data_IF_825333124244
#
_entry.id   IF_825333124244
#
_cell.length_a   1.000
_cell.length_b   1.000
_cell.length_c   1.000
_cell.angle_alpha   90.00
_cell.angle_beta   90.00
_cell.angle_gamma   90.00
#
_symmetry.space_group_name_H-M   'P 1'
#
loop_
_entity.id
_entity.type
_entity.pdbx_description
1 polymer ?
#
# COMPACT_ATOMS: atom_id res chain seq x y z
N UNK A 1 2.27 71.05 13.20
CA UNK A 1 2.66 70.38 11.97
C UNK A 1 2.25 69.35 11.32
N UNK A 2 1.13 69.25 10.78
CA UNK A 2 0.76 69.81 9.55
C UNK A 2 1.39 69.24 8.65
N UNK A 3 1.09 68.31 7.44
CA UNK A 3 -0.14 68.28 6.72
C UNK A 3 -0.07 66.70 6.29
N UNK A 4 -1.34 66.67 5.62
CA UNK A 4 -2.51 66.49 4.49
C UNK A 4 -2.06 65.33 3.72
N UNK A 5 -3.07 64.12 3.33
CA UNK A 5 -3.56 63.24 2.17
C UNK A 5 -4.21 64.59 0.99
N UNK A 6 -4.54 64.11 0.20
CA UNK A 6 -5.85 63.41 -0.74
C UNK A 6 -5.51 62.06 -1.44
N UNK A 7 -6.29 61.37 -1.58
CA UNK A 7 -7.00 60.92 -1.89
C UNK A 7 -8.01 60.66 -3.17
N UNK A 8 -8.00 59.26 -3.82
CA UNK A 8 -9.12 59.00 -4.61
C UNK A 8 -8.55 58.21 -6.42
N UNK A 9 -8.54 57.26 -6.26
CA UNK A 9 -9.48 56.85 -7.91
C UNK A 9 -8.90 55.36 -7.96
N UNK A 10 -9.71 54.67 -7.88
CA UNK A 10 -10.95 53.73 -8.54
C UNK A 10 -10.49 52.89 -9.89
N UNK A 11 -10.87 52.07 -9.96
CA UNK A 11 -10.80 51.25 -11.17
C UNK A 11 -9.20 50.48 -11.36
N UNK A 12 -9.04 49.45 -11.64
CA UNK A 12 -10.33 48.48 -12.27
C UNK A 12 -10.04 46.77 -11.52
N UNK A 13 -11.15 46.09 -10.71
CA UNK A 13 -10.72 44.58 -10.69
C UNK A 13 -11.32 44.17 -12.40
N UNK A 14 -9.67 43.64 -12.43
CA UNK A 14 -9.46 42.55 -13.51
C UNK A 14 -9.32 41.10 -12.85
N UNK A 15 -10.57 40.56 -13.03
CA UNK A 15 -10.50 39.34 -11.79
C UNK A 15 -9.73 38.21 -13.85
N UNK A 16 -8.26 38.02 -13.52
CA UNK A 16 -7.45 37.08 -14.25
C UNK A 16 -8.65 35.93 -13.86
N UNK A 17 -9.15 35.19 -14.54
CA UNK A 17 -9.66 33.89 -14.65
C UNK A 17 -8.40 33.03 -15.52
N UNK A 18 -7.94 32.32 -15.17
CA UNK A 18 -7.31 31.25 -15.91
C UNK A 18 -6.24 30.47 -15.07
N UNK A 19 -6.71 29.23 -14.29
CA UNK A 19 -7.42 28.35 -15.33
C UNK A 19 -6.14 27.33 -15.61
N UNK A 20 -4.92 27.32 -15.26
CA UNK A 20 -4.22 25.88 -15.67
C UNK A 20 -3.75 25.01 -14.68
N UNK A 21 -3.88 23.52 -15.08
CA UNK A 21 -3.25 22.55 -14.71
C UNK A 21 -2.98 22.89 -13.11
N UNK A 22 -3.57 21.65 -12.38
CA UNK A 22 -3.64 20.20 -12.58
C UNK A 22 -2.90 19.53 -13.38
N UNK A 23 -1.27 19.62 -12.61
CA UNK A 23 -0.56 18.48 -12.30
C UNK A 23 -0.57 17.46 -11.01
N UNK A 24 -1.96 17.36 -10.22
CA UNK A 24 -1.92 15.67 -9.86
C UNK A 24 -1.26 14.72 -11.00
N UNK A 25 -0.19 13.89 -10.21
CA UNK A 25 0.34 12.97 -11.00
C UNK A 25 -0.58 11.77 -10.06
N UNK A 26 -1.99 11.65 -10.37
CA UNK A 26 -2.34 10.64 -10.59
C UNK A 26 -1.72 9.39 -11.43
N UNK A 27 -0.62 8.59 -10.58
CA UNK A 27 -0.31 7.76 -10.74
C UNK A 27 -1.52 6.29 -10.78
N UNK A 28 -2.63 6.71 -11.93
CA UNK A 28 -3.63 5.58 -12.39
C UNK A 28 -3.17 4.02 -11.45
N UNK A 29 -3.68 3.39 -10.15
CA UNK A 29 -3.02 1.98 -9.99
C UNK A 29 -3.29 1.41 -11.25
N UNK A 30 -2.28 1.09 -11.51
CA UNK A 30 -1.18 0.31 -12.37
C UNK A 30 -1.93 -1.25 -11.57
N UNK A 31 -2.27 -2.38 -12.42
CA UNK A 31 -1.87 -3.83 -11.88
C UNK A 31 -0.85 -3.85 -11.69
N UNK A 32 -0.76 -4.71 -10.64
CA UNK A 32 0.68 -5.57 -10.54
C UNK A 32 1.22 -6.43 -11.57
N UNK A 33 2.87 -5.30 -11.87
CA UNK A 33 3.27 -6.32 -13.17
C UNK A 33 3.29 -7.44 -13.53
N UNK A 34 3.72 -8.51 -13.91
CA UNK A 34 3.73 -9.86 -14.15
C UNK A 34 4.99 -10.27 -13.88
N UNK A 35 5.36 -9.70 -13.47
CA UNK A 35 7.05 -10.25 -12.85
C UNK A 35 6.65 -10.12 -11.17
N UNK A 36 5.82 -9.80 -10.72
CA UNK A 36 5.61 -9.53 -8.76
C UNK A 36 4.99 -10.91 -8.65
N UNK A 37 4.23 -11.47 -9.63
CA UNK A 37 3.64 -12.98 -9.18
C UNK A 37 4.69 -13.72 -9.29
N UNK A 38 5.95 -14.24 -9.50
CA UNK A 38 7.14 -15.11 -9.76
C UNK A 38 8.14 -14.33 -8.09
N UNK A 39 7.44 -13.31 -7.95
CA UNK A 39 8.47 -13.12 -6.46
C UNK A 39 8.80 -13.68 -5.67
N UNK A 40 9.91 -14.33 -4.55
CA UNK A 40 10.13 -14.72 -4.08
C UNK A 40 11.40 -14.16 -2.91
N UNK A 41 10.98 -14.14 -1.57
CA UNK A 41 11.79 -14.16 -0.44
C UNK A 41 13.46 -14.77 -0.87
N UNK A 42 14.04 -13.61 -0.34
CA UNK A 42 15.94 -13.58 -0.14
C UNK A 42 15.82 -14.63 0.39
N UNK A 43 15.40 -14.63 1.88
CA UNK A 43 16.03 -15.60 2.64
C UNK A 43 15.16 -17.62 1.93
N UNK A 44 16.08 -18.33 2.09
CA UNK A 44 15.15 -20.02 1.55
C UNK A 44 14.47 -20.26 2.41
N UNK A 45 14.84 -20.38 3.67
CA UNK A 45 13.90 -20.97 4.45
C UNK A 45 12.10 -20.07 4.13
N UNK A 46 12.08 -19.07 4.65
CA UNK A 46 11.38 -17.79 4.13
C UNK A 46 10.63 -18.07 3.20
N UNK A 47 11.52 -18.11 1.81
CA UNK A 47 10.69 -18.57 0.58
C UNK A 47 10.14 -20.16 0.43
N UNK A 48 10.43 -21.46 1.01
CA UNK A 48 10.21 -22.14 1.27
C UNK A 48 8.64 -22.16 1.32
N UNK A 49 8.41 -21.31 2.67
CA UNK A 49 7.37 -21.42 3.89
C UNK A 49 6.56 -20.44 2.50
N UNK A 50 7.04 -19.35 2.12
CA UNK A 50 5.97 -18.36 0.96
C UNK A 50 5.17 -19.49 0.20
N UNK A 51 6.54 -19.95 -0.67
CA UNK A 51 6.26 -21.12 -1.62
C UNK A 51 5.01 -22.42 -1.29
N UNK A 52 5.14 -22.98 0.11
CA UNK A 52 4.21 -23.60 0.45
C UNK A 52 2.80 -23.53 0.86
N UNK A 53 2.65 -22.11 1.06
CA UNK A 53 1.42 -21.86 2.09
C UNK A 53 0.93 -20.66 1.33
N UNK A 54 1.79 -19.53 1.41
CA UNK A 54 1.30 -17.91 1.17
C UNK A 54 0.94 -17.72 -0.43
N UNK A 55 1.73 -18.29 -0.74
CA UNK A 55 2.11 -17.76 -2.83
C UNK A 55 0.65 -18.53 -3.15
N UNK A 56 0.45 -19.78 -2.95
CA UNK A 56 -1.42 -20.00 -3.31
C UNK A 56 -2.11 -19.14 -3.94
N UNK A 57 -1.98 -18.48 -3.02
CA UNK A 57 -3.04 -17.19 -2.73
C UNK A 57 -2.76 -15.84 -3.19
N UNK A 58 -1.84 -15.29 -2.73
CA UNK A 58 -1.06 -14.36 -2.80
C UNK A 58 -0.23 -13.96 -4.13
N UNK A 59 0.21 -14.85 -5.14
CA UNK A 59 0.59 -14.91 -6.24
C UNK A 59 -0.69 -15.33 -7.35
N UNK A 60 -1.68 -15.71 -7.39
CA UNK A 60 -2.89 -15.85 -8.13
C UNK A 60 -4.18 -14.54 -7.73
N UNK A 61 -4.23 -14.38 -9.01
CA UNK A 61 -5.53 -13.06 -9.36
C UNK A 61 -6.77 -13.46 -9.25
N UNK A 62 -6.62 -14.76 -9.94
CA UNK A 62 -8.00 -15.46 -9.07
C UNK A 62 -8.49 -15.68 -8.12
N UNK A 63 -7.53 -15.70 -6.61
CA UNK A 63 -7.83 -16.10 -5.53
C UNK A 63 -8.60 -14.92 -4.73
N UNK A 64 -8.57 -13.40 -5.31
CA UNK A 64 -8.97 -12.34 -4.64
C UNK A 64 -8.13 -11.71 -2.96
N UNK A 65 -6.70 -12.44 -3.03
CA UNK A 65 -5.78 -12.13 -1.76
C UNK A 65 -5.60 -10.99 -2.14
N UNK A 66 -4.99 -9.68 -1.14
CA UNK A 66 -3.83 -9.15 -2.05
C UNK A 66 -2.56 -9.64 -2.80
N UNK A 67 -2.29 -9.56 -3.92
CA UNK A 67 -1.24 -9.38 -4.64
C UNK A 67 0.54 -9.20 -4.13
N UNK A 68 0.73 -10.22 -3.76
CA UNK A 68 2.29 -9.66 -3.45
C UNK A 68 2.89 -8.81 -4.63
N UNK A 69 3.71 -7.56 -3.91
CA UNK A 69 4.42 -6.67 -4.50
C UNK A 69 2.64 -5.62 -4.65
N UNK A 70 1.92 -5.75 -4.95
CA UNK A 70 0.77 -4.75 -5.05
C UNK A 70 0.53 -3.87 -4.73
N UNK A 71 1.26 -3.31 -4.22
CA UNK A 71 1.39 -1.69 -3.58
C UNK A 71 0.12 -0.77 -3.09
N UNK A 72 -0.71 -0.96 -3.98
CA UNK A 72 -1.95 -0.45 -4.34
C UNK A 72 -3.21 -1.58 -3.23
N UNK A 73 -3.15 -2.34 -3.36
CA UNK A 73 -3.39 -3.47 -2.29
C UNK A 73 -3.48 -3.51 -0.98
N UNK A 74 -1.92 -3.39 -1.10
CA UNK A 74 -1.13 -3.62 0.32
C UNK A 74 -1.55 -2.19 1.32
N UNK A 75 -1.61 -0.88 0.41
CA UNK A 75 -1.35 0.34 1.10
C UNK A 75 -2.63 0.50 1.87
N UNK A 76 -3.76 -0.12 1.93
CA UNK A 76 -4.86 0.09 3.03
C UNK A 76 -4.75 -0.91 4.18
N UNK A 77 -4.12 -1.56 3.88
CA UNK A 77 -3.74 -2.49 4.81
C UNK A 77 -2.71 -2.70 5.64
N UNK A 78 -1.54 -1.75 5.60
CA UNK A 78 -0.40 -1.45 6.44
C UNK A 78 -1.10 -0.46 7.04
N UNK A 79 -1.62 0.31 6.69
CA UNK A 79 -2.59 1.49 7.40
C UNK A 79 -3.35 1.33 8.86
N UNK A 80 -3.53 -0.43 8.69
CA UNK A 80 -4.04 -1.24 10.10
C UNK A 80 -3.20 -1.22 10.97
N UNK A 81 -1.96 -1.12 10.43
CA UNK A 81 -0.46 -1.36 11.23
C UNK A 81 -0.28 -3.06 11.75
N UNK A 82 0.95 -3.51 11.43
CA UNK A 82 2.05 -4.59 11.66
C UNK A 82 0.93 -5.93 12.82
N UNK A 83 0.41 -5.32 13.80
CA UNK A 83 -0.26 -5.91 14.84
C UNK A 83 -1.77 -6.52 13.89
N UNK A 84 -2.49 -5.94 13.27
CA UNK A 84 -3.56 -6.28 13.18
C UNK A 84 -3.34 -7.26 12.05
N UNK A 85 -2.40 -6.52 11.02
CA UNK A 85 -2.08 -8.05 10.29
C UNK A 85 -1.35 -9.18 10.02
N UNK A 86 -0.49 -9.27 11.38
CA UNK A 86 -0.22 -10.54 12.15
C UNK A 86 -1.92 -11.46 12.55
N UNK A 87 -2.16 -10.33 13.31
CA UNK A 87 -3.66 -11.19 14.04
C UNK A 87 -5.00 -11.69 12.93
N UNK A 88 -4.40 -11.29 12.07
CA UNK A 88 -5.35 -11.37 10.68
C UNK A 88 -4.98 -12.94 9.87
N UNK A 89 -2.94 -12.89 9.91
CA UNK A 89 -2.38 -13.63 9.36
C UNK A 89 -2.46 -15.20 10.54
N UNK A 90 -2.78 -15.54 11.65
CA UNK A 90 -2.83 -16.05 12.52
C UNK A 90 -4.66 -17.09 12.42
N UNK A 91 -5.46 -15.68 12.87
CA UNK A 91 -6.09 -16.34 13.27
C UNK A 91 -7.64 -16.49 11.83
N UNK A 92 -6.59 -15.88 10.45
CA UNK A 92 -7.65 -15.98 9.29
C UNK A 92 -8.54 -14.84 9.26
N UNK A 93 -9.03 -14.23 7.94
CA UNK A 93 -9.55 -12.91 7.91
C UNK A 93 -10.46 -12.98 6.40
N UNK A 94 -11.22 -12.67 5.97
CA UNK A 94 -11.73 -12.49 4.86
C UNK A 94 -11.67 -13.35 3.82
N UNK A 95 -11.44 -14.92 4.30
CA UNK A 95 -11.59 -15.95 3.33
C UNK A 95 -9.58 -16.60 3.42
N UNK A 96 -9.23 -15.43 3.99
CA UNK A 96 -7.77 -16.31 4.22
C UNK A 96 -8.19 -17.23 5.19
N UNK A 97 -7.09 -18.39 5.39
CA UNK A 97 -7.52 -19.51 6.30
C UNK A 97 -6.35 -19.05 8.06
N UNK A 98 -6.87 -19.52 9.33
CA UNK A 98 -5.89 -19.34 9.96
C UNK A 98 -4.57 -20.02 9.54
N UNK A 99 -3.87 -19.29 10.44
CA UNK A 99 -2.34 -19.42 10.26
C UNK A 99 -1.74 -19.68 8.69
N UNK A 100 -2.51 -19.08 7.70
CA UNK A 100 -2.07 -18.98 6.40
C UNK A 100 -1.26 -20.34 5.37
N UNK A 101 -2.54 -21.39 6.09
CA UNK A 101 -1.57 -22.87 5.81
C UNK A 101 -0.47 -22.87 6.32
N UNK A 102 0.56 -21.95 7.06
CA UNK A 102 1.62 -22.26 7.83
C UNK A 102 1.29 -22.73 9.28
N UNK A 103 0.55 -24.05 9.72
CA UNK A 103 0.68 -24.22 11.06
C UNK A 103 1.69 -24.47 11.84
N UNK A 104 2.97 -24.44 11.74
CA UNK A 104 4.22 -24.31 12.14
C UNK A 104 5.14 -23.06 12.48
N UNK A 105 4.83 -21.66 11.18
CA UNK A 105 5.50 -20.62 11.77
C UNK A 105 4.84 -19.52 13.32
N UNK A 106 5.96 -19.45 13.08
CA UNK A 106 5.98 -18.18 14.54
C UNK A 106 5.74 -16.98 13.92
N UNK A 107 5.42 -16.06 14.81
CA UNK A 107 4.91 -14.49 14.71
C UNK A 107 6.28 -13.68 13.89
N UNK A 108 7.13 -14.17 14.04
CA UNK A 108 8.00 -13.16 12.90
C UNK A 108 8.38 -13.90 11.69
N UNK A 109 8.20 -15.32 11.71
CA UNK A 109 8.11 -15.50 10.39
C UNK A 109 6.56 -15.17 9.32
N UNK A 110 5.81 -14.73 10.48
CA UNK A 110 4.50 -14.00 10.06
C UNK A 110 4.34 -12.55 9.00
N UNK A 111 5.38 -11.83 10.13
CA UNK A 111 5.85 -10.78 9.97
C UNK A 111 6.86 -10.36 8.93
N UNK A 112 7.53 -11.29 8.75
CA UNK A 112 8.73 -11.29 7.40
C UNK A 112 7.99 -11.50 5.95
N UNK A 113 6.89 -12.61 5.80
CA UNK A 113 6.12 -13.10 4.93
C UNK A 113 5.39 -11.48 4.34
N UNK A 114 4.76 -11.38 5.55
CA UNK A 114 3.84 -9.95 5.38
C UNK A 114 4.58 -9.11 4.88
N UNK A 115 5.78 -8.78 5.49
CA UNK A 115 6.89 -7.73 5.45
C UNK A 115 7.21 -7.54 3.77
N UNK A 116 7.34 -9.06 3.25
CA UNK A 116 8.16 -9.81 2.10
C UNK A 116 6.85 -8.99 1.07
N UNK A 117 5.62 -9.22 1.33
CA UNK A 117 4.48 -9.32 0.19
C UNK A 117 4.32 -8.08 -0.27
N UNK A 118 3.95 -7.31 0.92
CA UNK A 118 4.04 -5.81 0.95
C UNK A 118 4.31 -4.92 0.83
N UNK A 119 5.99 -5.49 0.78
CA UNK A 119 6.99 -4.37 0.54
C UNK A 119 7.68 -3.71 1.34
N UNK A 120 6.83 -3.42 3.16
CA UNK A 120 7.05 -2.86 3.94
C UNK A 120 8.13 -3.62 5.01
N UNK A 121 8.90 -2.84 5.69
CA UNK A 121 9.50 -3.19 6.96
C UNK A 121 8.97 -3.00 8.08
N UNK A 122 8.40 -3.55 8.73
CA UNK A 122 8.03 -4.04 10.18
C UNK A 122 9.56 -3.20 11.14
N UNK A 123 9.33 -2.62 12.04
CA UNK A 123 10.28 -2.30 12.82
C UNK A 123 10.28 -2.82 14.14
#
# INVERSE_FOLDING_TARGET
MSATFPSVLLQTATLTLLGALLAGCGEEPKPPAPATLNAMPADAALAQVYDSSCRLCHANPGAGAPLTGDANAWAPRLAQGADTLLDHAINGYNGMPPMGLCMHCSEEQFLALIAFMSGQQFQ
#
